data_IF_507770878908
#
_entry.id   IF_507770878908
#
_cell.length_a   1.000
_cell.length_b   1.000
_cell.length_c   1.000
_cell.angle_alpha   90.00
_cell.angle_beta   90.00
_cell.angle_gamma   90.00
#
_symmetry.space_group_name_H-M   'P 1'
#
loop_
_entity.id
_entity.type
_entity.pdbx_description
1 polymer ?
#
# COMPACT_ATOMS: atom_id res chain seq x y z
N UNK A 1 -4.75 9.38 -61.83
CA UNK A 1 -6.64 9.77 -61.22
C UNK A 1 -7.01 8.57 -60.80
N UNK A 2 -6.46 7.38 -61.65
CA UNK A 2 -7.55 6.16 -61.10
C UNK A 2 -6.92 5.09 -59.98
N UNK A 3 -5.40 5.27 -60.41
CA UNK A 3 -4.36 4.87 -59.09
C UNK A 3 -3.08 4.07 -59.67
N UNK A 4 -3.14 3.88 -61.12
CA UNK A 4 -2.25 3.69 -62.09
C UNK A 4 -1.05 3.99 -61.89
N UNK A 5 -0.45 5.33 -61.13
CA UNK A 5 0.75 5.86 -61.00
C UNK A 5 1.64 4.92 -60.27
N UNK A 6 2.92 4.77 -61.03
CA UNK A 6 3.57 4.21 -59.79
C UNK A 6 3.98 5.20 -58.56
N UNK A 7 4.64 4.36 -57.43
CA UNK A 7 4.86 5.22 -56.42
C UNK A 7 6.27 6.08 -56.90
N UNK A 8 7.06 5.71 -57.26
CA UNK A 8 8.26 6.61 -57.94
C UNK A 8 8.22 7.88 -58.39
N UNK A 9 7.36 7.67 -59.36
CA UNK A 9 6.59 8.99 -59.99
C UNK A 9 5.80 9.60 -59.59
N UNK A 10 4.69 9.30 -58.11
CA UNK A 10 3.83 10.03 -57.71
C UNK A 10 4.94 10.84 -56.12
N UNK A 11 6.09 10.05 -55.67
CA UNK A 11 7.07 10.76 -54.88
C UNK A 11 7.48 11.48 -56.29
N UNK A 12 8.29 11.81 -57.40
CA UNK A 12 8.87 12.56 -57.66
C UNK A 12 8.19 13.76 -58.11
N UNK A 13 6.97 13.71 -58.64
CA UNK A 13 5.86 14.94 -58.59
C UNK A 13 5.74 15.51 -57.50
N UNK A 14 5.65 14.60 -56.24
CA UNK A 14 5.50 15.43 -55.27
C UNK A 14 7.13 16.46 -54.87
N UNK A 15 7.88 16.01 -54.99
CA UNK A 15 9.31 16.77 -55.09
C UNK A 15 9.57 18.15 -55.62
N UNK A 16 9.09 17.41 -57.34
CA UNK A 16 8.57 19.12 -58.65
C UNK A 16 7.11 19.55 -58.59
N UNK A 17 6.58 19.37 -57.25
CA UNK A 17 5.31 19.94 -57.00
C UNK A 17 4.79 21.45 -57.95
N UNK A 18 5.87 22.31 -57.78
CA UNK A 18 5.63 23.53 -58.08
C UNK A 18 5.51 24.01 -59.96
N UNK A 19 6.53 22.86 -60.52
CA UNK A 19 6.90 22.55 -61.65
C UNK A 19 5.57 22.41 -62.53
N UNK A 20 5.35 20.60 -61.80
CA UNK A 20 4.57 19.96 -62.37
C UNK A 20 3.19 20.63 -62.15
N UNK A 21 3.00 21.48 -61.03
CA UNK A 21 1.19 22.91 -61.27
C UNK A 21 1.76 23.83 -62.46
N UNK A 22 2.98 24.12 -62.85
CA UNK A 22 3.05 24.60 -64.13
C UNK A 22 2.48 24.18 -65.80
N UNK A 23 3.34 23.11 -65.81
CA UNK A 23 2.88 21.97 -67.08
C UNK A 23 0.95 21.75 -66.84
N UNK A 24 0.73 21.60 -65.55
CA UNK A 24 -0.84 21.14 -65.89
C UNK A 24 -1.66 22.71 -65.87
N UNK A 25 -1.25 23.58 -65.79
CA UNK A 25 -1.97 24.97 -65.83
C UNK A 25 -1.85 25.32 -67.83
N UNK A 26 -1.17 24.63 -68.57
CA UNK A 26 -0.90 24.57 -69.84
C UNK A 26 -1.95 23.71 -70.13
N UNK A 27 -2.46 22.33 -69.55
CA UNK A 27 -3.42 21.45 -70.45
C UNK A 27 -4.92 22.03 -70.37
N UNK A 28 -5.37 22.66 -71.00
CA UNK A 28 -6.97 23.31 -70.86
C UNK A 28 -8.03 22.04 -70.27
N UNK A 29 -7.96 20.63 -70.34
CA UNK A 29 -8.28 19.76 -70.45
C UNK A 29 -8.30 19.34 -68.77
N UNK A 30 -7.49 20.01 -67.68
CA UNK A 30 -7.15 19.33 -66.57
C UNK A 30 -7.47 20.53 -65.59
N UNK A 31 -7.74 20.50 -64.30
CA UNK A 31 -8.03 21.66 -63.52
C UNK A 31 -6.73 20.95 -62.32
N UNK A 32 -6.45 22.53 -62.19
CA UNK A 32 -4.87 22.38 -61.53
C UNK A 32 -5.33 21.64 -60.07
N UNK A 33 -6.84 22.18 -59.44
CA UNK A 33 -7.49 21.89 -58.10
C UNK A 33 -7.38 20.52 -57.96
N UNK A 34 -7.99 19.63 -59.13
CA UNK A 34 -8.41 18.23 -59.23
C UNK A 34 -7.05 17.79 -58.76
N UNK A 35 -6.01 18.08 -59.75
CA UNK A 35 -4.77 17.07 -59.99
C UNK A 35 -4.17 17.13 -58.13
N UNK A 36 -4.21 18.33 -57.83
CA UNK A 36 -3.15 18.54 -56.28
C UNK A 36 -4.29 17.66 -55.67
N UNK A 37 -5.71 17.60 -55.36
CA UNK A 37 -6.29 17.17 -54.47
C UNK A 37 -5.47 15.29 -54.74
N UNK A 38 -5.74 15.25 -56.03
CA UNK A 38 -5.46 13.47 -56.37
C UNK A 38 -3.94 13.24 -55.89
N UNK A 39 -3.11 14.18 -56.09
CA UNK A 39 -2.06 14.13 -55.62
C UNK A 39 -1.97 13.84 -53.87
N UNK A 40 -2.56 14.82 -53.36
CA UNK A 40 -2.72 14.50 -51.60
C UNK A 40 -3.12 13.10 -50.89
N UNK A 41 -4.61 13.35 -51.75
CA UNK A 41 -5.02 11.85 -51.93
C UNK A 41 -4.45 10.22 -51.56
N UNK A 42 -3.76 10.20 -52.81
CA UNK A 42 -2.63 9.05 -53.12
C UNK A 42 -1.37 9.10 -52.45
N UNK A 43 -0.64 10.21 -51.77
CA UNK A 43 -0.37 10.54 -50.76
C UNK A 43 -0.56 9.73 -49.47
N UNK A 44 -1.96 9.74 -49.00
CA UNK A 44 -2.34 9.48 -48.11
C UNK A 44 -2.68 8.51 -47.65
N UNK A 45 -2.88 7.50 -48.91
CA UNK A 45 -2.87 5.92 -49.50
C UNK A 45 -1.72 5.67 -49.33
N UNK A 46 -0.38 6.35 -50.07
CA UNK A 46 1.12 5.58 -49.60
C UNK A 46 1.33 6.02 -48.43
N UNK A 47 0.81 6.61 -47.43
CA UNK A 47 1.12 6.88 -46.07
C UNK A 47 0.76 5.54 -45.38
N UNK A 48 -0.82 5.29 -45.56
CA UNK A 48 -1.67 4.62 -44.68
C UNK A 48 -0.39 3.11 -44.88
N UNK A 49 -0.56 2.86 -46.28
CA UNK A 49 0.28 1.76 -46.53
C UNK A 49 1.56 1.36 -46.21
N UNK A 50 2.49 2.35 -45.84
CA UNK A 50 3.88 2.48 -45.07
C UNK A 50 3.49 2.16 -43.39
N UNK A 51 2.66 2.59 -42.79
CA UNK A 51 2.15 2.63 -41.44
C UNK A 51 2.02 0.67 -41.48
N UNK A 52 0.66 0.48 -41.93
CA UNK A 52 0.37 -0.86 -42.13
C UNK A 52 1.94 -1.61 -42.33
N UNK A 53 2.48 -1.59 -43.00
CA UNK A 53 3.55 -2.19 -43.93
C UNK A 53 5.45 -2.12 -42.41
N UNK A 54 5.04 -1.16 -41.68
CA UNK A 54 5.97 -1.12 -40.56
C UNK A 54 4.95 -1.86 -39.21
N UNK A 55 3.95 -1.63 -39.12
CA UNK A 55 3.17 -2.14 -37.86
C UNK A 55 2.95 -3.65 -37.85
N UNK A 56 2.75 -4.61 -39.54
CA UNK A 56 2.97 -5.88 -39.47
C UNK A 56 4.53 -6.02 -39.31
N UNK A 57 5.64 -5.53 -39.50
CA UNK A 57 7.00 -5.56 -39.61
C UNK A 57 6.70 -6.14 -37.81
N UNK A 58 6.55 -5.11 -37.35
CA UNK A 58 6.82 -5.28 -35.60
C UNK A 58 6.00 -6.02 -35.20
N UNK A 59 4.87 -6.50 -35.98
CA UNK A 59 3.86 -7.66 -35.38
C UNK A 59 4.83 -8.88 -35.44
N UNK A 60 5.48 -9.00 -36.56
CA UNK A 60 6.17 -10.41 -36.65
C UNK A 60 7.03 -10.79 -35.74
N UNK A 61 7.82 -9.59 -35.58
CA UNK A 61 9.30 -8.79 -34.20
C UNK A 61 8.59 -9.31 -33.22
N UNK A 62 7.34 -9.07 -32.94
CA UNK A 62 6.78 -9.50 -31.65
C UNK A 62 6.54 -10.65 -31.76
N UNK A 63 6.09 -11.41 -32.80
CA UNK A 63 5.73 -13.00 -32.31
C UNK A 63 7.16 -13.76 -31.98
N UNK A 64 7.88 -13.14 -33.19
CA UNK A 64 9.54 -13.71 -33.29
C UNK A 64 9.92 -13.90 -31.61
N UNK A 65 9.52 -12.99 -30.39
CA UNK A 65 10.01 -13.53 -29.08
C UNK A 65 9.44 -14.71 -28.80
N UNK A 66 8.15 -15.70 -28.76
CA UNK A 66 8.08 -16.92 -28.63
C UNK A 66 8.07 -18.40 -29.60
N UNK A 67 8.76 -17.68 -30.32
CA UNK A 67 9.03 -18.76 -31.80
C UNK A 67 7.17 -19.03 -32.59
N UNK A 68 6.67 -17.93 -32.42
CA UNK A 68 5.69 -17.55 -33.43
C UNK A 68 5.95 -17.27 -34.88
N UNK A 69 5.98 -18.39 -35.49
CA UNK A 69 5.85 -18.37 -37.32
C UNK A 69 5.07 -17.77 -38.53
N UNK A 70 5.41 -17.23 -38.45
CA UNK A 70 3.96 -15.77 -39.84
C UNK A 70 4.96 -16.04 -41.27
N UNK A 71 5.04 -16.74 -41.72
CA UNK A 71 5.70 -17.70 -42.96
C UNK A 71 4.99 -16.16 -44.32
N UNK A 72 3.70 -16.73 -44.57
CA UNK A 72 3.21 -15.99 -45.26
C UNK A 72 2.76 -14.44 -45.05
N UNK A 73 2.82 -13.67 -43.53
CA UNK A 73 2.67 -12.81 -43.25
C UNK A 73 4.52 -11.87 -43.70
N UNK A 74 5.37 -12.67 -43.67
CA UNK A 74 6.81 -12.35 -44.05
C UNK A 74 7.17 -12.39 -45.48
N UNK A 75 6.73 -13.34 -45.96
CA UNK A 75 6.67 -13.23 -47.77
C UNK A 75 5.91 -11.83 -48.62
N UNK A 76 4.90 -11.77 -47.61
CA UNK A 76 3.91 -10.13 -48.28
C UNK A 76 4.69 -9.18 -47.78
N UNK A 77 5.69 -9.07 -46.35
CA UNK A 77 6.11 -8.30 -46.02
C UNK A 77 7.49 -7.74 -47.46
N UNK A 78 8.26 -9.25 -47.28
CA UNK A 78 9.20 -8.89 -48.37
C UNK A 78 8.87 -8.65 -49.59
N UNK A 79 7.89 -9.14 -50.18
CA UNK A 79 7.40 -8.74 -51.46
C UNK A 79 7.04 -7.24 -51.32
N UNK A 80 6.19 -6.48 -50.34
CA UNK A 80 6.31 -5.42 -50.30
C UNK A 80 7.51 -4.10 -50.05
N UNK A 81 8.99 -4.70 -50.22
CA UNK A 81 9.64 -4.09 -49.85
C UNK A 81 10.12 -3.20 -50.83
N UNK A 82 9.63 -3.34 -52.42
CA UNK A 82 10.20 -2.40 -53.22
C UNK A 82 8.90 -2.20 -53.71
N UNK A 83 7.78 -1.65 -53.13
CA UNK A 83 6.78 -0.57 -52.98
C UNK A 83 6.46 0.17 -53.97
N UNK A 84 8.05 1.26 -53.98
CA UNK A 84 8.55 2.27 -55.07
C UNK A 84 8.27 2.05 -56.61
N UNK A 85 8.02 0.59 -56.84
CA UNK A 85 8.23 -0.02 -58.16
C UNK A 85 6.23 -0.10 -58.75
N UNK A 86 5.94 -0.46 -57.61
CA UNK A 86 4.34 -0.73 -57.55
C UNK A 86 3.60 0.32 -58.28
N UNK A 87 2.51 -0.21 -58.82
CA UNK A 87 1.11 1.13 -58.91
C UNK A 87 0.56 1.44 -57.78
N UNK A 88 0.28 2.71 -57.43
CA UNK A 88 -0.75 2.78 -56.43
C UNK A 88 -1.46 2.18 -56.31
N UNK A 89 -2.58 1.70 -57.04
CA UNK A 89 -3.58 0.70 -56.84
C UNK A 89 -3.37 -0.79 -56.45
N UNK A 90 -2.31 -0.80 -56.94
CA UNK A 90 -1.80 -2.81 -56.18
C UNK A 90 -1.73 -2.90 -54.94
N UNK A 91 -1.71 -1.37 -54.31
CA UNK A 91 -1.19 -1.29 -52.80
C UNK A 91 -2.63 -1.63 -52.01
N UNK A 92 -3.49 -0.70 -52.49
CA UNK A 92 -4.88 -0.37 -51.86
C UNK A 92 -5.98 -0.30 -52.61
N UNK A 93 -7.54 -0.46 -52.32
CA UNK A 93 -8.12 -0.35 -53.40
C UNK A 93 -8.92 1.19 -53.36
N UNK A 94 -8.23 1.68 -55.08
CA UNK A 94 -8.09 3.07 -55.07
C UNK A 94 -10.22 3.59 -55.31
N UNK A 95 -10.14 4.29 -54.41
CA UNK A 95 -11.56 5.03 -54.90
C UNK A 95 -11.15 6.24 -55.74
N UNK A 96 -12.15 6.39 -56.65
CA UNK A 96 -12.14 7.31 -58.22
C UNK A 96 -11.99 8.76 -57.61
N UNK A 97 -11.64 9.39 -58.13
CA UNK A 97 -10.99 10.80 -57.73
C UNK A 97 -12.16 11.67 -58.28
N UNK A 98 -13.23 11.51 -58.50
CA UNK A 98 -14.49 11.92 -58.20
C UNK A 98 -15.60 12.18 -57.60
N UNK A 99 -15.29 10.95 -56.68
CA UNK A 99 -16.03 10.64 -55.63
C UNK A 99 -14.77 11.10 -54.02
N UNK A 100 -13.65 11.09 -54.61
CA UNK A 100 -13.09 11.97 -53.36
C UNK A 100 -12.77 13.40 -53.54
N UNK A 101 -13.00 13.90 -54.71
CA UNK A 101 -13.22 15.17 -54.62
C UNK A 101 -14.92 16.10 -53.73
N UNK A 102 -15.52 15.14 -53.75
CA UNK A 102 -17.20 15.36 -53.08
C UNK A 102 -16.75 15.26 -51.60
N UNK A 103 -15.41 15.17 -50.78
CA UNK A 103 -15.62 15.19 -49.93
C UNK A 103 -14.63 16.95 -49.71
N UNK A 104 -16.00 17.22 -47.98
CA UNK A 104 -15.13 18.67 -48.07
C UNK A 104 -14.25 18.55 -47.22
N UNK A 105 -13.63 17.61 -46.57
CA UNK A 105 -12.38 17.48 -45.90
C UNK A 105 -11.32 16.20 -46.12
N UNK A 106 -10.42 16.29 -46.56
CA UNK A 106 -9.23 15.23 -47.19
C UNK A 106 -9.34 14.32 -45.91
N UNK A 107 -9.09 14.72 -44.27
CA UNK A 107 -8.97 13.72 -43.27
C UNK A 107 -10.18 11.92 -43.26
N UNK A 108 -11.33 12.97 -43.93
CA UNK A 108 -12.59 12.03 -43.86
C UNK A 108 -12.49 10.36 -44.82
N UNK A 109 -11.33 11.05 -45.79
CA UNK A 109 -10.77 9.65 -46.40
C UNK A 109 -10.04 8.70 -45.44
N UNK A 110 -10.40 7.38 -45.11
CA UNK A 110 -9.49 6.42 -44.85
C UNK A 110 -9.25 5.38 -45.69
N UNK A 111 -8.27 5.33 -45.94
CA UNK A 111 -7.14 4.26 -47.33
C UNK A 111 -7.69 2.81 -46.47
N UNK A 112 -8.48 2.22 -47.41
CA UNK A 112 -8.49 0.53 -47.33
C UNK A 112 -6.96 -0.36 -47.94
N UNK A 113 -6.14 -0.27 -47.34
CA UNK A 113 -4.84 -0.98 -47.46
C UNK A 113 -5.14 -2.62 -48.25
N UNK A 114 -5.05 -2.86 -49.36
CA UNK A 114 -5.39 -4.27 -49.97
C UNK A 114 -3.68 -5.37 -50.15
N UNK A 115 -2.60 -4.41 -49.87
CA UNK A 115 -1.57 -5.31 -50.42
C UNK A 115 -1.46 -6.75 -49.61
N UNK A 116 -1.55 -6.49 -48.41
CA UNK A 116 -1.41 -7.60 -47.43
C UNK A 116 -2.90 -8.86 -47.52
N UNK A 117 -3.73 -8.47 -48.04
CA UNK A 117 -4.55 -9.53 -48.20
C UNK A 117 -5.31 -10.13 -46.58
N UNK A 118 -5.17 -9.27 -45.54
CA UNK A 118 -5.27 -9.64 -44.13
C UNK A 118 -6.84 -8.67 -44.19
N UNK A 119 -7.68 -9.10 -43.83
CA UNK A 119 -9.35 -8.36 -43.10
C UNK A 119 -9.09 -7.49 -42.27
N UNK A 120 -9.63 -5.87 -42.69
CA UNK A 120 -9.29 -4.84 -41.76
C UNK A 120 -9.78 -5.50 -40.25
N UNK A 121 -10.16 -6.16 -40.03
CA UNK A 121 -10.58 -6.57 -38.17
C UNK A 121 -8.80 -7.23 -37.70
N UNK A 122 -8.39 -8.16 -38.73
CA UNK A 122 -7.09 -8.36 -38.33
C UNK A 122 -6.02 -7.34 -38.06
N UNK A 123 -6.08 -6.19 -39.05
CA UNK A 123 -5.37 -5.33 -39.59
C UNK A 123 -5.32 -4.17 -37.95
N UNK A 124 -6.50 -4.09 -37.59
CA UNK A 124 -7.11 -3.26 -36.56
C UNK A 124 -6.68 -4.17 -35.01
N UNK A 125 -6.87 -4.88 -35.04
CA UNK A 125 -6.38 -6.11 -33.81
C UNK A 125 -4.78 -5.88 -34.00
N UNK A 126 -3.82 -6.29 -35.06
CA UNK A 126 -3.13 -5.90 -34.99
C UNK A 126 -1.69 -5.08 -33.96
N UNK A 127 -2.35 -3.60 -34.66
CA UNK A 127 -1.88 -2.35 -34.56
C UNK A 127 -2.22 -2.19 -33.33
N UNK A 128 -3.15 -2.26 -32.61
CA UNK A 128 -3.63 -2.43 -31.33
C UNK A 128 -2.48 -3.24 -30.22
N UNK A 129 -2.45 -3.98 -30.53
CA UNK A 129 -1.21 -4.90 -29.82
C UNK A 129 0.00 -4.03 -30.16
N UNK A 130 0.52 -3.99 -31.64
CA UNK A 130 1.56 -3.52 -31.69
C UNK A 130 2.03 -1.52 -30.80
N UNK A 131 0.85 -1.29 -30.71
CA UNK A 131 0.76 -0.15 -30.08
C UNK A 131 0.76 -0.27 -28.37
N UNK A 132 -0.15 -1.35 -27.80
CA UNK A 132 0.11 -1.80 -26.45
C UNK A 132 1.52 -2.09 -25.78
N UNK A 133 1.44 -2.86 -27.08
CA UNK A 133 3.76 -3.57 -25.98
C UNK A 133 4.55 -2.70 -26.50
N UNK A 134 4.28 -1.21 -26.65
CA UNK A 134 5.22 -0.37 -26.61
C UNK A 134 5.18 -0.26 -24.53
N UNK A 135 4.22 -0.76 -24.01
CA UNK A 135 4.96 -0.33 -22.63
C UNK A 135 4.97 -1.69 -22.35
N UNK A 136 5.95 -1.94 -21.50
CA UNK A 136 6.79 -2.84 -20.41
C UNK A 136 5.96 -4.01 -19.81
N UNK A 137 4.82 -3.86 -19.37
CA UNK A 137 3.67 -4.62 -19.17
C UNK A 137 3.10 -5.40 -19.76
N UNK A 138 2.70 -4.87 -20.87
CA UNK A 138 2.02 -5.47 -22.06
C UNK A 138 3.10 -6.40 -22.55
N UNK A 139 4.27 -5.88 -22.67
CA UNK A 139 4.99 -7.05 -23.31
C UNK A 139 4.99 -8.04 -22.68
N UNK A 140 5.41 -7.87 -21.54
CA UNK A 140 5.30 -8.93 -20.40
C UNK A 140 4.76 -9.86 -20.19
N UNK A 141 3.25 -9.43 -20.39
CA UNK A 141 2.38 -10.58 -20.39
C UNK A 141 2.50 -10.98 -21.56
N UNK A 142 2.41 -10.33 -23.19
CA UNK A 142 2.59 -11.01 -24.40
C UNK A 142 3.65 -12.35 -24.74
N UNK A 143 4.37 -11.83 -23.99
CA UNK A 143 5.95 -12.85 -23.75
C UNK A 143 5.55 -13.99 -22.99
N UNK A 144 4.66 -13.78 -21.95
CA UNK A 144 4.33 -15.08 -21.03
C UNK A 144 3.36 -16.01 -21.21
N UNK A 145 2.44 -15.39 -22.19
CA UNK A 145 1.65 -15.82 -23.02
C UNK A 145 1.91 -16.64 -24.28
N UNK A 146 2.80 -16.22 -25.03
CA UNK A 146 3.13 -16.29 -26.01
C UNK A 146 4.09 -17.79 -25.65
N UNK A 147 5.41 -17.92 -24.52
CA UNK A 147 6.15 -18.76 -24.77
C UNK A 147 4.98 -20.18 -23.97
N UNK A 148 3.60 -19.69 -22.73
CA UNK A 148 3.24 -20.67 -22.66
C UNK A 148 2.49 -21.64 -23.53
N UNK A 149 1.79 -20.75 -24.90
CA UNK A 149 1.22 -21.14 -25.99
C UNK A 149 2.29 -22.33 -26.76
N UNK A 150 3.50 -21.69 -27.42
CA UNK A 150 4.64 -22.35 -27.73
C UNK A 150 5.30 -23.73 -27.06
N UNK A 151 4.89 -24.29 -25.74
CA UNK A 151 5.77 -25.54 -24.99
C UNK A 151 3.94 -25.74 -25.28
N UNK A 152 2.76 -25.69 -25.57
CA UNK A 152 2.12 -26.82 -25.77
C UNK A 152 2.32 -27.15 -27.30
N UNK A 153 2.51 -26.50 -28.42
CA UNK A 153 2.10 -26.94 -29.64
C UNK A 153 3.70 -26.65 -30.27
N UNK A 154 4.92 -26.85 -30.03
CA UNK A 154 5.65 -26.70 -30.67
C UNK A 154 6.08 -25.41 -31.55
N UNK A 155 5.23 -24.93 -32.47
CA UNK A 155 5.28 -24.11 -33.24
C UNK A 155 3.88 -23.73 -33.46
N UNK A 156 3.58 -22.74 -33.17
CA UNK A 156 2.44 -21.46 -33.48
C UNK A 156 2.57 -21.08 -35.10
N UNK A 157 1.62 -21.40 -36.10
CA UNK A 157 2.06 -21.10 -37.42
C UNK A 157 0.31 -20.45 -37.48
N UNK A 158 0.12 -19.43 -38.42
CA UNK A 158 -0.87 -18.52 -38.74
C UNK A 158 -1.08 -17.45 -38.38
N UNK A 159 -1.66 -16.56 -38.43
CA UNK A 159 -2.26 -14.96 -38.13
C UNK A 159 -3.18 -15.33 -37.42
N UNK A 160 -4.08 -16.13 -37.58
CA UNK A 160 -5.48 -16.59 -37.15
C UNK A 160 -5.41 -17.16 -35.47
N UNK A 161 -4.65 -17.77 -35.92
CA UNK A 161 -4.02 -18.60 -34.39
C UNK A 161 -3.49 -17.93 -33.21
N UNK A 162 -2.53 -17.29 -34.11
CA UNK A 162 -1.91 -16.13 -32.66
C UNK A 162 -2.85 -15.19 -32.36
N UNK A 163 -3.65 -14.77 -33.30
CA UNK A 163 -5.05 -13.70 -33.08
C UNK A 163 -6.09 -14.38 -32.03
N UNK A 164 -6.30 -15.67 -32.16
CA UNK A 164 -6.71 -16.66 -30.85
C UNK A 164 -6.04 -17.02 -29.73
N UNK A 165 -4.98 -17.20 -30.15
CA UNK A 165 -4.53 -18.18 -28.74
C UNK A 165 -3.30 -17.19 -27.66
N UNK A 166 -2.89 -16.45 -28.82
CA UNK A 166 -1.93 -15.21 -27.72
C UNK A 166 -3.20 -13.72 -27.67
N UNK A 167 -3.12 -13.20 -28.75
CA UNK A 167 -3.59 -11.60 -28.58
C UNK A 167 -5.00 -12.08 -27.84
N UNK A 168 -6.26 -12.69 -27.94
CA UNK A 168 -7.25 -12.12 -27.20
C UNK A 168 -7.05 -12.62 -25.86
N UNK A 169 -6.45 -13.84 -25.49
CA UNK A 169 -6.06 -14.07 -24.26
C UNK A 169 -5.63 -13.16 -23.84
N UNK A 170 -3.83 -12.55 -24.01
CA UNK A 170 -2.70 -11.49 -23.72
C UNK A 170 -4.38 -10.07 -23.32
N UNK A 171 -5.31 -10.04 -23.98
CA UNK A 171 -6.01 -8.57 -23.70
C UNK A 171 -7.18 -9.01 -22.67
N UNK A 172 -7.21 -10.38 -22.41
CA UNK A 172 -8.12 -10.72 -21.41
C UNK A 172 -7.55 -10.34 -20.18
N UNK A 173 -5.83 -10.76 -19.82
CA UNK A 173 -5.36 -11.16 -18.66
C UNK A 173 -4.80 -9.17 -18.40
N UNK A 174 -4.88 -8.32 -19.46
CA UNK A 174 -4.56 -7.49 -19.42
C UNK A 174 -5.58 -6.79 -18.86
N UNK A 175 -7.08 -6.94 -18.97
CA UNK A 175 -8.23 -6.48 -18.43
C UNK A 175 -8.48 -6.66 -17.16
N UNK A 176 -8.26 -7.74 -16.87
CA UNK A 176 -8.06 -8.49 -15.60
C UNK A 176 -7.59 -7.75 -14.77
N UNK A 177 -5.80 -7.73 -14.97
CA UNK A 177 -4.57 -7.21 -14.24
C UNK A 177 -5.12 -5.63 -14.14
N UNK A 178 -5.52 -5.26 -15.06
CA UNK A 178 -6.40 -3.43 -14.72
C UNK A 178 -7.11 -3.25 -13.22
N UNK A 179 -8.29 -4.49 -13.74
CA UNK A 179 -9.56 -4.65 -12.77
C UNK A 179 -9.07 -4.91 -11.30
N UNK A 180 -7.67 -5.72 -11.32
CA UNK A 180 -7.41 -6.20 -9.93
C UNK A 180 -6.61 -5.31 -9.08
N UNK A 181 -5.92 -4.23 -10.15
CA UNK A 181 -5.19 -3.07 -9.99
C UNK A 181 -6.33 -1.61 -8.91
N UNK A 182 -7.05 -1.70 -9.80
CA UNK A 182 -8.08 -0.70 -9.22
C UNK A 182 -9.06 -1.37 -8.15
N UNK A 183 -8.90 -2.35 -8.08
CA UNK A 183 -9.99 -2.62 -6.97
C UNK A 183 -9.23 -2.86 -5.82
N UNK A 184 -7.92 -3.23 -6.04
CA UNK A 184 -6.79 -3.67 -4.77
C UNK A 184 -6.67 -4.88 -4.74
N UNK A 185 -7.72 -5.83 -5.70
CA UNK A 185 -7.89 -7.53 -5.16
C UNK A 185 -6.15 -8.21 -5.28
N UNK A 186 -5.44 -7.78 -6.02
CA UNK A 186 -3.88 -7.62 -6.45
C UNK A 186 -3.19 -7.97 -5.29
N UNK A 187 -2.48 -9.12 -4.78
CA UNK A 187 -1.77 -9.81 -3.62
C UNK A 187 -0.61 -8.60 -3.86
N UNK A 188 0.12 -8.36 -2.38
CA UNK A 188 1.36 -7.99 -2.09
C UNK A 188 2.27 -8.55 -3.12
N UNK A 189 2.33 -10.14 -2.68
CA UNK A 189 3.43 -10.37 -3.81
C UNK A 189 4.01 -10.52 -4.81
N UNK A 190 2.02 -10.44 -5.77
CA UNK A 190 1.87 -10.42 -7.18
C UNK A 190 2.13 -8.59 -7.82
N UNK A 191 1.87 -8.27 -7.21
CA UNK A 191 2.12 -6.76 -7.29
C UNK A 191 3.87 -6.40 -7.44
N UNK A 192 4.55 -7.00 -5.94
CA UNK A 192 6.04 -6.71 -6.19
C UNK A 192 6.76 -7.50 -7.17
N UNK A 193 6.19 -8.99 -7.55
CA UNK A 193 6.80 -9.86 -8.85
C UNK A 193 6.61 -8.74 -9.96
N UNK A 194 5.29 -7.90 -10.10
CA UNK A 194 5.24 -7.03 -11.58
C UNK A 194 6.31 -5.37 -11.69
N UNK A 195 6.27 -5.25 -10.59
CA UNK A 195 7.36 -3.90 -10.27
C UNK A 195 8.31 -4.70 -9.93
N UNK A 196 9.17 -5.54 -9.22
CA UNK A 196 10.74 -5.87 -8.91
C UNK A 196 10.72 -4.90 -7.65
N UNK A 197 12.05 -4.46 -7.73
CA UNK A 197 12.84 -3.52 -6.79
C UNK A 197 12.48 -2.24 -7.17
N UNK A 198 11.57 -2.18 -8.55
CA UNK A 198 11.57 -0.75 -8.71
C UNK A 198 10.98 0.07 -7.86
N UNK A 199 11.68 1.54 -8.09
CA UNK A 199 11.16 2.80 -7.13
C UNK A 199 10.11 3.47 -7.21
N UNK A 200 9.24 4.27 -7.18
CA UNK A 200 7.98 4.85 -6.90
C UNK A 200 7.41 5.75 -8.25
N UNK A 201 8.99 5.99 -8.94
CA UNK A 201 8.45 6.40 -9.92
C UNK A 201 8.41 5.44 -11.12
N UNK A 202 9.29 5.05 -10.67
CA UNK A 202 9.35 3.62 -11.98
C UNK A 202 8.46 2.70 -12.00
N UNK A 203 7.77 2.48 -11.30
CA UNK A 203 6.47 1.92 -10.75
C UNK A 203 5.20 2.48 -11.54
N UNK A 204 4.88 4.21 -10.94
CA UNK A 204 4.42 5.02 -11.86
C UNK A 204 4.44 4.91 -13.00
N UNK A 205 5.66 4.94 -13.54
CA UNK A 205 5.98 5.34 -15.12
C UNK A 205 5.17 3.46 -15.34
N UNK A 206 5.33 1.88 -15.04
CA UNK A 206 4.69 1.36 -15.45
C UNK A 206 3.47 1.51 -15.84
N UNK A 207 2.37 1.83 -14.62
CA UNK A 207 1.68 1.24 -14.51
C UNK A 207 0.70 2.68 -15.61
N UNK A 208 1.45 3.46 -16.00
CA UNK A 208 0.76 5.04 -16.32
C UNK A 208 -0.41 3.60 -18.29
N UNK A 209 0.39 2.86 -18.89
CA UNK A 209 -0.80 2.87 -19.89
C UNK A 209 -2.16 2.54 -19.14
N UNK A 210 -1.84 2.36 -17.96
CA UNK A 210 -3.80 2.24 -16.99
C UNK A 210 -4.18 3.72 -16.77
N UNK A 211 -3.68 4.77 -17.23
CA UNK A 211 -3.85 6.12 -16.82
C UNK A 211 -4.93 6.69 -17.68
N UNK A 212 -6.21 5.27 -18.10
CA UNK A 212 -7.28 5.65 -18.72
C UNK A 212 -8.24 6.94 -18.27
N UNK A 213 -8.32 8.40 -18.22
CA UNK A 213 -9.80 8.72 -17.78
C UNK A 213 -8.85 9.58 -16.50
N UNK A 214 -10.10 10.37 -15.61
CA UNK A 214 -9.82 11.02 -14.64
C UNK A 214 -9.78 11.19 -13.65
N UNK A 215 -9.47 9.34 -13.00
CA UNK A 215 -9.21 9.02 -11.59
C UNK A 215 -7.94 8.28 -11.77
N UNK A 216 -6.61 8.43 -11.35
CA UNK A 216 -5.75 7.31 -11.08
C UNK A 216 -5.51 7.59 -10.08
N UNK A 217 -5.82 7.86 -9.34
CA UNK A 217 -5.70 8.19 -7.53
C UNK A 217 -4.96 6.99 -6.65
N UNK A 218 -5.69 5.70 -7.46
CA UNK A 218 -5.53 4.26 -7.41
C UNK A 218 -3.92 3.83 -7.18
N UNK A 219 -3.42 4.41 -7.94
CA UNK A 219 -1.89 4.38 -9.14
C UNK A 219 -1.07 4.72 -7.49
N UNK A 220 -1.51 5.35 -7.25
CA UNK A 220 -0.40 5.89 -5.89
C UNK A 220 -1.10 5.85 -4.31
N UNK A 221 -2.39 5.23 -4.29
CA UNK A 221 -2.91 4.28 -3.76
C UNK A 221 -2.13 2.62 -3.66
N UNK A 222 -1.66 2.54 -4.80
CA UNK A 222 -0.90 1.00 -4.86
C UNK A 222 0.74 1.11 -4.56
N UNK A 223 1.44 2.50 -4.70
CA UNK A 223 2.03 2.67 -4.35
C UNK A 223 2.28 2.71 -2.88
N UNK A 224 1.72 3.75 -2.09
CA UNK A 224 1.72 3.71 -0.80
C UNK A 224 1.18 1.94 0.01
N UNK A 225 1.06 1.47 -0.42
CA UNK A 225 0.06 0.85 -0.08
C UNK A 225 1.84 -0.27 0.32
N UNK A 226 2.26 -0.67 -1.06
CA UNK A 226 3.13 -1.36 -1.35
C UNK A 226 4.54 -0.91 -0.60
N UNK A 227 5.00 0.17 -0.53
CA UNK A 227 5.59 1.09 0.59
C UNK A 227 5.71 0.83 2.27
N UNK A 228 4.71 0.52 2.37
CA UNK A 228 3.43 0.48 3.80
C UNK A 228 3.43 -0.97 4.11
N UNK A 229 3.58 -2.01 3.35
CA UNK A 229 3.80 -3.30 3.34
C UNK A 229 5.32 -4.18 3.60
N UNK A 230 6.35 -3.23 3.12
CA UNK A 230 7.80 -3.41 3.08
C UNK A 230 8.01 -2.75 4.29
N UNK A 231 7.21 -1.90 4.59
CA UNK A 231 7.78 -1.33 6.78
C UNK A 231 6.73 -2.03 7.45
N UNK A 232 5.81 -2.80 7.14
CA UNK A 232 5.26 -3.98 8.08
C UNK A 232 5.90 -4.82 8.99
N UNK A 233 6.89 -5.21 8.67
CA UNK A 233 7.78 -5.95 9.19
C UNK A 233 8.43 -5.71 10.35
N UNK A 234 9.17 -4.25 10.15
CA UNK A 234 9.39 -3.36 10.97
C UNK A 234 8.43 -3.27 12.68
N UNK A 235 7.21 -3.12 11.95
CA UNK A 235 6.38 -3.16 13.04
C UNK A 235 6.14 -4.00 13.97
N UNK A 236 6.47 -5.57 13.40
CA UNK A 236 6.12 -6.96 13.69
C UNK A 236 6.77 -7.02 15.62
N UNK A 237 7.92 -6.75 15.86
CA UNK A 237 8.00 -6.92 17.39
C UNK A 237 6.94 -5.65 18.10
N UNK A 238 7.25 -4.67 18.09
CA UNK A 238 6.21 -3.96 18.31
C UNK A 238 4.24 -4.60 18.85
N UNK A 239 4.06 -4.99 17.45
CA UNK A 239 2.57 -5.24 17.15
C UNK A 239 2.37 -6.94 18.49
N UNK A 240 3.42 -7.90 18.52
CA UNK A 240 3.88 -8.84 19.27
C UNK A 240 3.98 -8.49 21.16
N UNK A 241 4.71 -7.78 21.13
CA UNK A 241 4.37 -6.94 22.46
C UNK A 241 3.44 -6.93 23.24
N UNK A 242 2.92 -5.57 22.33
CA UNK A 242 1.31 -5.38 22.80
C UNK A 242 0.11 -6.17 22.89
N UNK A 243 0.12 -7.52 21.80
CA UNK A 243 -0.45 -8.33 22.02
C UNK A 243 -0.15 -8.80 23.26
N UNK A 244 0.90 -9.68 23.30
CA UNK A 244 1.17 -10.14 24.65
C UNK A 244 0.77 -9.72 25.97
N UNK A 245 1.33 -8.29 26.01
CA UNK A 245 0.37 -7.16 27.10
C UNK A 245 -0.85 -7.34 27.31
N UNK A 246 -1.95 -7.22 26.28
CA UNK A 246 -3.41 -7.01 26.11
C UNK A 246 -3.30 -8.45 26.73
N UNK A 247 -2.95 -9.49 26.31
CA UNK A 247 -3.81 -10.83 27.04
C UNK A 247 -2.93 -11.31 27.96
N UNK A 248 -1.86 -10.72 28.63
CA UNK A 248 -1.20 -10.97 30.12
C UNK A 248 -2.24 -10.50 31.04
N UNK A 249 -2.84 -9.01 30.86
CA UNK A 249 -3.23 -8.27 31.52
C UNK A 249 -4.98 -8.31 31.72
N UNK A 250 -5.57 -8.68 30.43
CA UNK A 250 -7.04 -8.33 30.32
C UNK A 250 -7.43 -6.96 30.12
N UNK A 251 -6.51 -6.45 29.02
CA UNK A 251 -6.98 -5.06 28.46
C UNK A 251 -8.25 -4.65 28.18
N UNK A 252 -9.04 -3.99 28.64
CA UNK A 252 -10.49 -3.96 28.06
C UNK A 252 -9.84 -2.75 26.47
N UNK A 253 -10.41 -2.79 25.38
CA UNK A 253 -10.00 -1.64 24.34
C UNK A 253 -10.19 -2.32 22.77
N UNK A 254 -10.35 -1.21 22.21
CA UNK A 254 -10.35 -1.84 20.71
C UNK A 254 -8.38 -2.27 20.37
N UNK A 255 -8.06 -3.41 20.10
CA UNK A 255 -7.16 -3.70 19.52
C UNK A 255 -6.94 -4.13 18.15
N UNK A 256 -8.24 -4.60 17.12
CA UNK A 256 -8.53 -4.96 16.00
C UNK A 256 -7.36 -4.38 15.42
N UNK A 257 -6.61 -3.55 14.99
CA UNK A 257 -5.15 -3.15 14.25
C UNK A 257 -4.12 -3.49 14.62
N UNK A 258 -3.93 -4.24 15.64
CA UNK A 258 -2.68 -5.05 16.11
C UNK A 258 -2.77 -5.96 15.79
N UNK A 259 -4.11 -6.97 15.80
CA UNK A 259 -3.99 -8.09 15.40
C UNK A 259 -4.31 -8.32 13.85
N UNK A 260 -4.77 -7.37 13.46
CA UNK A 260 -4.72 -6.93 11.41
C UNK A 260 -3.48 -7.37 11.25
N UNK A 261 -2.14 -6.53 11.58
CA UNK A 261 -1.14 -6.37 11.31
C UNK A 261 -0.38 -7.64 11.78
N UNK A 262 -0.86 -8.15 12.77
CA UNK A 262 -0.14 -9.59 12.95
C UNK A 262 -0.43 -10.50 12.01
N UNK A 263 -1.88 -10.29 11.81
CA UNK A 263 -1.97 -11.20 10.80
C UNK A 263 -1.11 -11.17 9.30
N UNK A 264 -1.40 -9.60 8.84
CA UNK A 264 -0.68 -9.68 7.61
C UNK A 264 0.33 -9.71 7.35
N UNK A 265 1.44 -9.77 8.41
CA UNK A 265 2.42 -9.92 8.59
C UNK A 265 2.63 -11.76 8.65
N UNK A 266 2.05 -12.25 9.11
CA UNK A 266 1.91 -13.88 9.08
C UNK A 266 1.35 -14.12 8.06
N UNK A 267 0.74 -13.88 7.33
CA UNK A 267 -0.28 -14.41 5.88
C UNK A 267 1.33 -14.37 4.85
N UNK A 268 1.45 -15.62 4.31
CA UNK A 268 2.13 -15.57 3.20
C UNK A 268 2.11 -14.41 1.89
N UNK A 269 0.70 -14.12 1.76
CA UNK A 269 -0.14 -13.22 0.70
C UNK A 269 -0.99 -12.65 1.19
N UNK A 270 -0.95 -11.33 0.99
CA UNK A 270 -2.65 -10.80 0.92
C UNK A 270 -2.97 -9.83 0.39
N UNK A 271 -4.64 -9.47 -0.09
CA UNK A 271 -4.60 -8.69 -1.03
C UNK A 271 -4.54 -6.94 -0.65
N UNK A 272 -4.02 -5.79 -1.64
CA UNK A 272 -3.55 -4.66 -1.40
C UNK A 272 -4.63 -4.18 -0.95
N UNK A 273 -6.27 -3.91 -0.91
CA UNK A 273 -7.31 -3.85 -0.42
C UNK A 273 -7.14 -3.59 0.93
N UNK A 274 -6.74 -4.85 1.69
CA UNK A 274 -6.79 -5.20 3.02
C UNK A 274 -6.26 -3.99 3.55
N UNK A 275 -5.40 -3.23 3.17
CA UNK A 275 -4.35 -2.30 3.94
C UNK A 275 -4.59 -0.85 3.08
N UNK A 276 -5.89 -0.73 3.82
CA UNK A 276 -6.52 0.52 3.79
C UNK A 276 -6.01 1.92 4.08
N UNK A 277 -6.70 2.69 3.83
CA UNK A 277 -6.12 3.72 4.41
C UNK A 277 -6.11 4.23 6.43
N UNK A 278 -7.31 3.36 6.27
CA UNK A 278 -7.54 3.85 7.91
C UNK A 278 -6.27 2.98 8.56
N UNK A 279 -6.21 1.70 7.70
CA UNK A 279 -5.15 0.59 8.86
C UNK A 279 -3.81 1.25 8.68
N UNK A 280 -3.34 1.95 7.73
CA UNK A 280 -2.08 3.24 7.21
C UNK A 280 -1.77 3.96 8.74
N UNK A 281 -2.78 4.58 8.79
CA UNK A 281 -2.36 5.63 9.94
C UNK A 281 -2.41 5.35 11.18
N UNK A 282 -2.65 3.58 11.56
CA UNK A 282 -2.70 2.88 12.71
C UNK A 282 -1.00 2.23 12.62
N UNK A 283 -0.53 1.55 11.44
CA UNK A 283 0.51 1.39 11.49
C UNK A 283 2.02 2.58 11.26
N UNK A 284 1.31 3.62 11.27
CA UNK A 284 2.02 5.57 11.58
C UNK A 284 2.30 5.13 12.95
N UNK A 285 1.18 4.98 13.33
CA UNK A 285 1.53 4.83 15.66
C UNK A 285 2.55 3.73 15.74
N UNK A 286 2.29 2.70 15.13
CA UNK A 286 3.61 1.36 14.94
C UNK A 286 4.89 1.82 14.80
N UNK A 287 5.26 2.67 13.67
CA UNK A 287 6.02 3.23 13.06
C UNK A 287 6.77 4.23 14.77
N UNK A 288 5.66 4.69 14.85
CA UNK A 288 6.63 6.22 15.43
C UNK A 288 6.83 5.70 16.72
N UNK A 289 6.30 4.30 17.22
CA UNK A 289 6.92 2.87 18.51
C UNK A 289 8.83 3.36 18.37
N UNK A 290 10.03 3.89 18.61
CA UNK A 290 11.09 4.24 18.35
C UNK A 290 11.61 2.92 19.35
N UNK A 291 13.04 2.43 19.14
CA UNK A 291 13.39 1.41 19.83
C UNK A 291 13.31 1.17 21.51
N UNK A 292 13.18 2.65 21.96
CA UNK A 292 12.92 2.88 23.48
C UNK A 292 12.05 2.85 24.10
N UNK A 293 10.84 2.86 23.17
CA UNK A 293 9.48 2.67 23.74
C UNK A 293 9.08 0.87 23.36
N UNK A 294 9.78 0.27 22.31
CA UNK A 294 9.32 -1.07 22.46
C UNK A 294 10.21 -1.65 23.43
N UNK A 295 11.38 -1.39 23.79
CA UNK A 295 12.31 -1.74 24.82
C UNK A 295 11.27 -1.35 26.14
N UNK A 296 11.07 -0.08 26.54
CA UNK A 296 9.93 0.03 27.75
C UNK A 296 8.60 -1.01 27.38
N UNK A 297 7.86 -1.43 26.91
CA UNK A 297 6.78 -2.10 26.34
C UNK A 297 7.42 -3.71 27.03
N UNK A 298 8.38 -4.26 26.16
CA UNK A 298 8.79 -5.60 26.68
C UNK A 298 9.47 -5.55 28.51
N UNK A 299 9.94 -4.41 28.89
CA UNK A 299 10.19 -4.08 30.71
C UNK A 299 9.01 -4.60 31.21
N UNK A 300 7.65 -3.79 30.72
CA UNK A 300 6.38 -3.70 31.52
C UNK A 300 5.96 -5.54 31.26
N UNK A 301 5.90 -5.91 30.44
CA UNK A 301 5.35 -7.35 30.17
C UNK A 301 6.49 -8.16 30.48
N UNK A 302 7.50 -7.78 30.85
CA UNK A 302 8.34 -8.90 31.92
C UNK A 302 8.48 -8.82 33.18
N UNK A 303 7.66 -7.11 33.70
CA UNK A 303 7.67 -6.84 35.12
C UNK A 303 6.38 -7.66 35.67
N UNK A 304 5.55 -8.72 35.28
CA UNK A 304 4.12 -9.08 35.13
C UNK A 304 4.00 -9.19 36.91
N UNK A 305 4.75 -10.24 37.75
CA UNK A 305 4.72 -10.37 38.99
C UNK A 305 4.72 -9.00 39.91
N UNK A 306 5.18 -8.12 39.59
CA UNK A 306 4.90 -6.92 40.35
C UNK A 306 4.10 -5.83 39.99
N UNK A 307 3.67 -6.28 38.59
CA UNK A 307 2.87 -5.33 38.40
C UNK A 307 1.03 -6.16 38.88
N UNK A 308 1.07 -7.73 39.20
CA UNK A 308 -0.32 -8.04 39.30
C UNK A 308 -0.08 -8.13 40.77
N UNK A 309 1.33 -8.17 41.55
CA UNK A 309 1.30 -7.39 43.31
C UNK A 309 0.61 -6.28 43.36
N UNK A 310 1.07 -5.53 42.45
CA UNK A 310 0.82 -3.77 42.64
C UNK A 310 -0.89 -3.59 42.54
N UNK A 311 -1.37 -4.52 41.45
CA UNK A 311 -2.57 -4.67 41.36
C UNK A 311 -4.12 -5.30 42.44
N UNK A 312 -3.14 -6.29 42.93
CA UNK A 312 -4.05 -7.09 43.83
C UNK A 312 -3.63 -6.12 45.91
N UNK A 313 -2.79 -5.66 45.74
CA UNK A 313 -2.37 -4.67 47.08
C UNK A 313 -2.87 -3.21 46.80
N UNK A 314 -2.53 -2.48 45.89
CA UNK A 314 -3.14 -1.39 45.61
C UNK A 314 -4.11 -1.23 45.18
N UNK A 315 -5.63 -0.14 46.15
CA UNK A 315 -6.88 0.15 45.12
C UNK A 315 -6.48 1.41 44.75
N UNK A 316 -5.48 2.22 45.03
CA UNK A 316 -5.39 3.29 43.99
C UNK A 316 -3.71 4.18 44.17
N UNK A 317 -3.74 5.18 43.91
CA UNK A 317 -2.53 5.84 43.24
C UNK A 317 -2.31 6.35 44.50
N UNK A 318 -3.32 6.46 45.65
CA UNK A 318 -2.81 7.13 46.81
C UNK A 318 -2.60 6.35 47.94
N UNK A 319 -2.94 5.07 48.11
CA UNK A 319 -2.29 3.96 48.56
C UNK A 319 -0.94 3.59 48.11
N UNK A 320 -1.01 3.61 46.87
CA UNK A 320 0.58 3.76 46.12
C UNK A 320 1.61 4.29 46.39
N UNK A 321 1.67 5.77 47.00
CA UNK A 321 2.14 6.62 47.02
C UNK A 321 2.53 6.44 48.53
N UNK A 322 1.38 6.18 49.50
CA UNK A 322 1.27 5.97 51.27
C UNK A 322 2.48 4.26 51.18
N UNK A 323 2.04 3.77 50.41
CA UNK A 323 3.35 2.99 50.80
C UNK A 323 4.66 2.94 50.19
N UNK A 324 4.58 3.94 49.30
CA UNK A 324 6.22 4.61 49.23
C UNK A 324 6.82 5.21 50.10
N UNK A 325 6.18 5.94 50.26
CA UNK A 325 6.67 7.37 51.69
C UNK A 325 6.74 5.77 52.79
N UNK A 326 5.88 5.33 53.39
CA UNK A 326 6.38 3.83 54.62
C UNK A 326 7.67 3.42 54.17
N UNK A 327 7.59 2.82 52.83
CA UNK A 327 8.83 2.03 52.74
C UNK A 327 10.60 2.93 52.50
N UNK A 328 10.42 4.17 51.40
CA UNK A 328 11.13 5.03 52.44
C UNK A 328 11.15 5.37 53.76
N UNK A 329 10.89 5.91 54.75
CA UNK A 329 10.93 5.29 56.24
C UNK A 329 11.39 4.36 56.58
N UNK A 330 10.97 2.99 55.69
CA UNK A 330 11.40 1.32 56.78
C UNK A 330 12.20 1.63 55.99
N UNK A 331 13.53 1.98 55.01
CA UNK A 331 14.79 1.82 54.60
C UNK A 331 15.83 3.08 55.70
N UNK A 332 16.85 1.72 56.20
CA UNK A 332 17.34 2.94 57.52
C UNK A 332 18.07 4.12 56.73
N UNK A 333 19.11 4.31 57.41
CA UNK A 333 20.20 5.16 57.20
C UNK A 333 21.55 4.35 56.41
N UNK A 334 21.34 3.63 56.08
CA UNK A 334 22.41 2.51 55.33
C UNK A 334 22.41 3.39 53.46
N UNK A 335 23.10 3.32 53.01
CA UNK A 335 23.61 4.24 51.95
C UNK A 335 23.13 2.99 50.66
N UNK A 336 23.13 1.49 51.08
CA UNK A 336 22.78 1.08 50.33
C UNK A 336 20.93 0.83 50.07
N UNK A 337 20.71 0.71 51.45
CA UNK A 337 19.22 0.76 51.47
C UNK A 337 18.38 2.20 50.82
N UNK A 338 19.42 2.85 50.98
CA UNK A 338 18.84 4.16 50.34
C UNK A 338 19.15 4.19 49.05
N UNK A 339 19.94 3.43 48.02
CA UNK A 339 19.55 3.39 46.99
C UNK A 339 18.49 2.70 46.52
N UNK A 340 18.23 1.73 47.30
CA UNK A 340 16.87 0.92 46.85
C UNK A 340 16.01 1.73 47.24
N UNK A 341 15.50 2.51 47.43
CA UNK A 341 14.34 3.25 47.61
C UNK A 341 14.18 4.25 45.95
N UNK A 342 15.33 4.38 45.78
CA UNK A 342 15.16 5.36 44.53
C UNK A 342 14.63 4.72 42.81
N UNK A 343 13.86 3.46 42.78
CA UNK A 343 13.78 2.35 41.96
C UNK A 343 12.44 2.75 41.26
N UNK A 344 11.92 3.57 41.51
CA UNK A 344 10.26 3.83 40.93
C UNK A 344 9.99 4.50 39.30
N UNK A 345 11.20 4.88 38.94
CA UNK A 345 11.28 4.67 37.13
C UNK A 345 11.56 3.58 36.09
N UNK A 346 10.83 4.23 34.80
CA UNK A 346 10.82 3.03 33.70
C UNK A 346 12.26 2.10 33.52
N UNK A 347 13.31 3.14 34.03
CA UNK A 347 14.63 1.95 33.80
C UNK A 347 14.65 1.38 34.99
N UNK A 348 13.89 1.08 35.54
CA UNK A 348 14.20 0.70 37.12
C UNK A 348 13.39 -0.29 37.00
N UNK A 349 12.00 -0.44 36.23
CA UNK A 349 11.16 -1.53 36.81
C UNK A 349 11.48 -2.65 36.92
N UNK A 350 12.43 -3.15 36.14
CA UNK A 350 13.12 -4.14 36.41
C UNK A 350 13.89 -5.03 38.03
N UNK A 351 14.60 -3.40 38.38
CA UNK A 351 15.07 -3.65 39.31
C UNK A 351 14.16 -3.49 40.52
N UNK A 352 12.61 -2.86 40.42
CA UNK A 352 11.88 -2.71 40.93
C UNK A 352 10.81 -4.20 41.34
N UNK A 353 11.39 -4.89 40.58
CA UNK A 353 10.88 -6.49 40.04
C UNK A 353 11.76 -7.42 41.11
N UNK A 354 12.92 -7.08 41.03
CA UNK A 354 13.57 -7.92 41.63
C UNK A 354 14.13 -7.58 42.93
N UNK A 355 13.33 -6.48 43.69
CA UNK A 355 12.93 -6.45 44.92
C UNK A 355 11.73 -6.92 45.24
N UNK A 356 10.92 -8.05 44.56
CA UNK A 356 9.40 -7.65 45.20
C UNK A 356 9.15 -8.53 46.45
N UNK A 357 10.22 -9.38 46.91
CA UNK A 357 9.92 -9.98 48.16
C UNK A 357 10.08 -8.89 49.35
N UNK A 358 11.03 -8.21 49.08
CA UNK A 358 11.57 -7.04 49.83
C UNK A 358 10.48 -5.72 50.29
N UNK A 359 9.26 -5.14 49.21
CA UNK A 359 8.56 -4.73 49.26
C UNK A 359 7.51 -5.89 49.49
N UNK A 360 7.13 -7.45 49.63
CA UNK A 360 5.88 -7.79 50.08
C UNK A 360 6.18 -7.93 51.75
N UNK A 361 7.57 -7.79 52.53
CA UNK A 361 7.94 -7.77 53.68
C UNK A 361 7.24 -6.32 54.42
N UNK A 362 7.37 -5.28 53.62
CA UNK A 362 7.43 -3.91 53.50
C UNK A 362 5.50 -4.02 53.90
N UNK A 363 4.62 -4.66 53.05
CA UNK A 363 3.33 -4.09 52.97
C UNK A 363 2.58 -5.52 54.34
N UNK A 364 3.63 -6.84 54.36
CA UNK A 364 3.47 -7.14 56.01
C UNK A 364 3.68 -6.41 57.24
N UNK A 365 4.64 -5.74 56.90
CA UNK A 365 5.06 -5.28 58.31
C UNK A 365 3.87 -3.96 58.05
N UNK A 366 3.52 -3.30 57.25
CA UNK A 366 2.82 -2.23 57.36
C UNK A 366 1.30 -2.60 57.37
N UNK A 367 0.55 -3.98 57.21
CA UNK A 367 -0.42 -4.51 58.22
C UNK A 367 -0.23 -4.77 59.53
N UNK A 368 0.74 -5.06 60.13
CA UNK A 368 0.99 -5.36 61.57
C UNK A 368 1.33 -4.01 61.90
N UNK A 369 2.04 -2.88 61.71
CA UNK A 369 1.44 -1.67 62.12
C UNK A 369 0.09 -0.91 62.11
N UNK A 370 -0.68 -1.44 61.01
CA UNK A 370 -2.33 -1.02 61.26
C UNK A 370 -2.94 -2.11 62.07
N UNK A 371 -2.99 -2.82 62.12
CA UNK A 371 -3.01 -4.22 63.35
C UNK A 371 -3.32 -3.48 64.76
N UNK A 372 -1.73 -3.77 65.12
CA UNK A 372 -0.85 -2.72 66.42
C UNK A 372 -1.78 -1.98 66.68
N UNK A 373 -1.86 -0.44 65.99
CA UNK A 373 -2.46 1.19 65.75
C UNK A 373 -3.94 0.61 66.32
N UNK A 374 -4.46 0.08 65.63
CA UNK A 374 -6.49 -0.14 65.44
C UNK A 374 -5.97 -1.13 67.09
N UNK A 375 -5.89 -2.25 67.40
CA UNK A 375 -5.42 -2.69 68.37
C UNK A 375 -5.29 -2.05 69.99
N UNK A 376 -4.46 -0.83 69.72
CA UNK A 376 -3.96 0.45 70.55
C UNK A 376 -5.15 1.36 70.98
N UNK A 377 -5.88 1.61 69.79
CA UNK A 377 -6.59 2.87 69.59
C UNK A 377 -8.55 1.94 70.42
N UNK A 378 -8.39 0.62 70.11
CA UNK A 378 -9.16 -0.18 70.50
C UNK A 378 -9.03 -0.48 72.15
N UNK A 379 -7.78 -0.71 72.38
CA UNK A 379 -7.40 -0.78 73.95
C UNK A 379 -7.33 -0.01 75.22
N UNK A 380 -7.22 1.51 74.28
CA UNK A 380 -7.51 2.66 74.58
C UNK A 380 -8.60 3.39 74.72
N UNK A 381 -10.22 3.02 74.14
CA UNK A 381 -11.27 3.15 74.34
C UNK A 381 -11.68 1.95 74.91
N UNK A 382 -11.49 0.86 75.37
CA UNK A 382 -11.41 0.20 76.25
C UNK A 382 -11.85 -0.05 77.43
N UNK A 383 -10.36 0.37 77.82
CA UNK A 383 -10.01 0.88 79.26
C UNK A 383 -8.76 2.08 79.14
N UNK A 384 -8.75 2.57 78.77
CA UNK A 384 -7.91 3.67 78.17
C UNK A 384 -8.22 4.81 79.42
N UNK A 385 -7.61 5.48 80.27
CA UNK A 385 -7.51 6.33 80.92
C UNK A 385 -7.53 8.15 80.68
N UNK A 386 -8.47 8.40 80.68
CA UNK A 386 -7.85 10.27 80.05
C UNK A 386 -7.86 11.13 81.53
N UNK A 387 -7.00 11.65 81.40
CA UNK A 387 -6.04 12.59 82.55
C UNK A 387 -6.67 14.09 82.30
N UNK A 388 -7.50 14.62 82.64
CA UNK A 388 -7.90 16.04 82.34
C UNK A 388 -7.73 16.96 83.58
N UNK A 389 -6.32 18.08 83.65
CA UNK A 389 -5.99 18.89 83.88
C UNK A 389 -5.19 20.13 84.00
N UNK A 390 -4.94 21.05 84.63
CA UNK A 390 -4.17 22.39 84.03
C UNK A 390 -2.69 22.31 84.83
N UNK A 391 -1.81 22.16 83.45
CA UNK A 391 -0.17 21.19 83.97
C UNK A 391 0.57 22.68 84.92
N UNK A 392 -0.08 23.98 85.15
CA UNK A 392 0.29 24.93 86.00
C UNK A 392 -0.10 24.88 86.90
N UNK A 393 -0.86 24.74 88.10
CA UNK A 393 -1.00 25.16 89.12
C UNK A 393 -1.58 24.20 90.21
N UNK A 394 -0.69 24.06 91.15
CA UNK A 394 -1.14 22.84 92.46
C UNK A 394 -1.87 23.18 93.06
N UNK A 395 -3.49 23.27 92.50
CA UNK A 395 -4.50 23.09 93.12
C UNK A 395 -5.29 21.96 92.63
N UNK A 396 -5.43 20.60 93.32
CA UNK A 396 -5.97 19.50 92.71
C UNK A 396 -7.31 19.54 91.85
N UNK A 397 -7.52 19.07 91.13
CA UNK A 397 -8.65 18.81 90.38
C UNK A 397 -8.39 17.63 88.81
N UNK A 398 -7.84 16.22 89.39
CA UNK A 398 -7.86 15.45 88.40
C UNK A 398 -9.03 14.38 88.29
N UNK A 399 -9.78 14.69 86.90
CA UNK A 399 -10.48 13.85 86.65
C UNK A 399 -10.05 12.66 85.77
N UNK A 400 -9.95 11.76 86.78
CA UNK A 400 -9.86 10.15 86.03
C UNK A 400 -10.98 9.85 85.56
N UNK A 401 -11.00 9.93 84.07
CA UNK A 401 -12.31 9.52 83.63
C UNK A 401 -11.57 7.89 83.18
N UNK A 402 -11.97 6.59 83.81
CA UNK A 402 -12.24 5.17 83.05
C UNK A 402 -13.37 5.10 81.93
N UNK A 403 -13.21 5.04 80.46
CA UNK A 403 -14.10 4.75 79.65
C UNK A 403 -14.50 3.58 79.81
N UNK A 404 -14.21 2.09 80.32
CA UNK A 404 -14.82 1.22 80.42
C UNK A 404 -15.89 0.91 81.76
N UNK A 405 -16.16 1.96 82.72
CA UNK A 405 -16.72 1.95 83.72
C UNK A 405 -17.77 2.98 83.84
N UNK A 406 -18.28 3.48 83.18
CA UNK A 406 -19.46 5.33 83.49
C UNK A 406 -20.93 4.76 83.83
N UNK A 407 -21.18 4.78 84.72
CA UNK A 407 -22.49 4.93 84.99
C UNK A 407 -22.02 6.79 85.56
N UNK A 408 -22.83 7.21 84.89
CA UNK A 408 -22.98 8.88 85.13
C UNK A 408 -24.03 9.16 86.22
N UNK A 409 -23.58 9.01 87.41
CA UNK A 409 -24.59 10.25 88.03
C UNK A 409 -23.86 11.41 88.49
N UNK A 410 -24.24 12.50 87.93
CA UNK A 410 -23.88 13.72 88.04
C UNK A 410 -24.47 14.56 89.91
N UNK A 411 -23.51 14.07 90.83
CA UNK A 411 -23.68 15.29 92.10
C UNK A 411 -24.10 16.62 91.71
N UNK A 412 -24.91 17.33 91.67
CA UNK A 412 -24.70 18.73 91.85
C UNK A 412 -24.02 19.14 93.78
N UNK A 413 -23.18 19.66 93.15
CA UNK A 413 -22.06 20.47 94.12
C UNK A 413 -22.47 21.96 94.15
N UNK A 414 -23.48 22.50 94.97
CA UNK A 414 -22.96 23.63 95.47
C UNK A 414 -22.04 24.53 96.32
N UNK A 415 -21.13 25.71 95.85
CA UNK A 415 -20.52 26.00 96.37
C UNK A 415 -20.76 27.82 95.67
N UNK A 416 -20.64 28.65 97.02
CA UNK A 416 -21.40 29.84 96.94
C UNK A 416 -20.29 30.80 96.22
#
# INVERSE_FOLDING_TARGET
MDGDIEVVHLLYIKQIEQLFAMVIKEIPSLELKIIRNAIHFRLKELYAFKCCLNELKEFVNLCNRFSGNLPDVADLIFKSQNYKEFQICELYRPKHIKFLNKLENIEQYYPEVTAFNLPSSQLKAIFSVVKSCKGDLFLQLWDVRGQSVSNEIEQITGIDKIIENVLLPTMRDWQELHNELVSGTITFREFEKLCGKAGDQDVKELLSPFEYGKDCSWIHERIIQMSRYRSLHTCLDAAKIIRDIVEMYDMDGDFETVKRILIMASEEDCQMKNLSREHLKSCDILLALDSKKVECLKKFRDSKPLVDWIRDKMKDLRELKVFIDLAYISTGDDPWEISRSHIFSLRQLEDTCRQLDWLKQIEEIRGSIEMTSLAQAKSINASGTYTIGNLGNTAKQLLLVDVGNTKYELEQGRCT
#
